data_IF_742217010137
#
_entry.id   IF_742217010137
#
_cell.length_a   1.000
_cell.length_b   1.000
_cell.length_c   1.000
_cell.angle_alpha   90.00
_cell.angle_beta   90.00
_cell.angle_gamma   90.00
#
_symmetry.space_group_name_H-M   'P 1'
#
loop_
_entity.id
_entity.type
_entity.pdbx_description
1 polymer ?
#
# COMPACT_ATOMS: atom_id res chain seq x y z
N UNK A 1 1.77 34.80 -12.27
CA UNK A 1 1.26 33.79 -12.95
C UNK A 1 2.27 33.90 -13.86
N UNK A 2 3.80 33.93 -14.14
CA UNK A 2 4.30 33.86 -15.24
C UNK A 2 5.72 32.64 -15.11
N UNK A 3 6.12 31.44 -13.94
CA UNK A 3 6.57 30.75 -14.17
C UNK A 3 6.07 29.73 -15.08
N UNK A 4 4.63 29.54 -15.50
CA UNK A 4 3.90 28.77 -16.64
C UNK A 4 4.10 28.71 -17.99
N UNK A 5 4.52 29.99 -18.35
CA UNK A 5 4.14 30.24 -19.65
C UNK A 5 5.93 30.12 -20.25
N UNK A 6 6.84 30.06 -19.66
CA UNK A 6 8.16 29.90 -19.70
C UNK A 6 8.86 28.50 -20.04
N UNK A 7 7.72 28.08 -18.93
CA UNK A 7 7.57 26.03 -19.10
C UNK A 7 7.38 25.85 -20.47
N UNK A 8 6.04 26.50 -20.98
CA UNK A 8 5.19 26.40 -22.22
C UNK A 8 6.11 26.68 -23.16
N UNK A 9 6.75 27.84 -23.36
CA UNK A 9 7.94 28.49 -24.79
C UNK A 9 9.32 27.64 -24.42
N UNK A 10 9.71 26.86 -23.32
CA UNK A 10 10.91 26.18 -23.39
C UNK A 10 9.95 24.36 -24.39
N UNK A 11 9.30 23.89 -23.38
CA UNK A 11 8.51 22.56 -24.48
C UNK A 11 8.32 22.51 -25.85
N UNK A 12 7.68 23.74 -26.09
CA UNK A 12 7.43 24.36 -27.50
C UNK A 12 8.83 24.46 -28.12
N UNK A 13 9.60 24.71 -27.83
CA UNK A 13 11.14 24.93 -28.50
C UNK A 13 11.80 23.61 -28.53
N UNK A 14 11.36 22.18 -27.64
CA UNK A 14 11.90 21.34 -27.68
C UNK A 14 10.89 20.29 -28.54
N UNK A 15 10.10 20.56 -28.64
CA UNK A 15 8.95 19.70 -29.61
C UNK A 15 9.38 20.24 -31.08
N UNK A 16 9.94 21.43 -31.12
CA UNK A 16 9.68 21.80 -32.34
C UNK A 16 11.22 21.48 -33.07
N UNK A 17 12.08 21.14 -32.08
CA UNK A 17 13.28 20.41 -32.57
C UNK A 17 13.46 19.19 -32.61
N UNK A 18 12.31 18.16 -33.16
CA UNK A 18 12.19 17.02 -33.43
C UNK A 18 12.81 16.23 -32.73
N UNK A 19 12.07 14.66 -32.82
CA UNK A 19 12.38 13.58 -31.87
C UNK A 19 14.39 13.39 -32.10
N UNK A 20 15.19 13.58 -30.95
CA UNK A 20 16.48 13.43 -31.39
C UNK A 20 16.38 11.48 -31.42
N UNK A 21 17.43 11.19 -32.56
CA UNK A 21 17.97 9.88 -33.21
C UNK A 21 18.46 9.46 -31.75
N UNK A 22 17.13 8.44 -30.86
CA UNK A 22 17.59 7.85 -30.11
C UNK A 22 18.28 6.22 -30.28
N UNK A 23 19.49 5.65 -29.58
CA UNK A 23 19.63 4.34 -29.84
C UNK A 23 18.53 3.21 -29.60
N UNK A 24 18.23 1.96 -30.89
CA UNK A 24 17.20 1.34 -30.89
C UNK A 24 17.13 0.63 -29.39
N UNK A 25 18.21 0.53 -28.90
CA UNK A 25 18.91 -0.60 -27.85
C UNK A 25 18.03 -0.09 -26.56
N UNK A 26 17.71 1.69 -26.12
CA UNK A 26 17.66 2.35 -25.30
C UNK A 26 16.27 2.06 -24.52
N UNK A 27 15.21 1.77 -25.21
CA UNK A 27 14.24 1.00 -24.47
C UNK A 27 14.58 -0.02 -23.59
N UNK A 28 14.88 -1.45 -24.11
CA UNK A 28 15.64 -2.40 -23.36
C UNK A 28 16.83 -1.85 -22.04
N UNK A 29 17.62 -1.03 -22.32
CA UNK A 29 18.63 -0.69 -21.34
C UNK A 29 17.62 0.21 -20.00
N UNK A 30 16.75 0.98 -20.51
CA UNK A 30 15.43 1.63 -19.62
C UNK A 30 14.91 0.81 -18.93
N UNK A 31 14.13 -0.70 -19.37
CA UNK A 31 13.70 -1.23 -18.88
C UNK A 31 14.37 -2.08 -17.77
N UNK A 32 15.60 -2.87 -18.41
CA UNK A 32 16.67 -3.23 -17.35
C UNK A 32 17.02 -1.98 -16.25
N UNK A 33 17.29 -0.99 -16.52
CA UNK A 33 17.59 -0.63 -15.08
C UNK A 33 16.10 -0.22 -14.27
N UNK A 34 15.21 0.06 -14.76
CA UNK A 34 13.58 0.46 -14.12
C UNK A 34 13.29 -0.75 -13.58
N UNK A 35 13.77 -2.31 -13.39
CA UNK A 35 13.56 -3.63 -13.16
C UNK A 35 13.94 -3.12 -11.54
N UNK A 36 14.33 -2.42 -10.64
CA UNK A 36 14.88 -2.18 -9.55
C UNK A 36 13.72 -1.53 -8.88
N UNK A 37 13.26 -1.02 -9.45
CA UNK A 37 11.99 0.42 -8.78
C UNK A 37 10.78 -0.38 -9.09
N UNK A 38 10.53 -1.18 -10.19
CA UNK A 38 9.59 -1.53 -10.45
C UNK A 38 9.31 -3.29 -8.93
N UNK A 39 10.54 -3.92 -8.82
CA UNK A 39 10.76 -4.80 -7.87
C UNK A 39 10.26 -4.68 -6.53
N UNK A 40 10.85 -3.23 -6.19
CA UNK A 40 10.79 -2.66 -5.02
C UNK A 40 9.34 -2.15 -4.47
N UNK A 41 8.76 -1.30 -5.44
CA UNK A 41 7.15 -1.31 -5.77
C UNK A 41 6.16 -2.55 -4.71
N UNK A 42 6.06 -3.54 -6.10
CA UNK A 42 5.72 -5.18 -5.99
C UNK A 42 6.00 -5.70 -4.70
N UNK A 43 7.60 -5.46 -4.25
CA UNK A 43 7.93 -6.31 -3.31
C UNK A 43 6.67 -5.45 -1.59
N UNK A 44 7.19 -3.80 -1.91
CA UNK A 44 6.59 -3.42 -0.84
C UNK A 44 5.13 -3.38 -0.88
N UNK A 45 4.24 -3.59 -1.78
CA UNK A 45 3.07 -3.95 -1.97
C UNK A 45 2.73 -5.18 -1.05
N UNK A 46 3.27 -6.39 -1.73
CA UNK A 46 3.30 -7.47 -0.93
C UNK A 46 3.44 -7.43 0.34
N UNK A 47 4.51 -6.75 1.29
CA UNK A 47 5.29 -7.02 2.68
C UNK A 47 4.06 -5.53 3.24
N UNK A 48 3.36 -5.02 2.70
CA UNK A 48 2.50 -4.20 3.25
C UNK A 48 1.01 -4.91 3.21
N UNK A 49 0.90 -6.07 1.90
CA UNK A 49 -0.42 -6.86 1.97
C UNK A 49 -0.51 -8.05 3.37
N UNK A 50 1.11 -8.41 3.50
CA UNK A 50 1.62 -9.07 4.70
C UNK A 50 0.94 -8.75 5.88
N UNK A 51 1.53 -8.08 5.93
CA UNK A 51 1.60 -7.33 7.51
C UNK A 51 0.36 -6.95 7.74
N UNK A 52 -0.65 -6.35 6.80
CA UNK A 52 -2.19 -6.38 6.65
C UNK A 52 -3.13 -7.39 6.78
N UNK A 53 -2.59 -8.88 6.66
CA UNK A 53 -2.60 -9.50 6.83
C UNK A 53 -2.51 -10.54 8.66
N UNK A 54 -0.90 -10.23 8.75
CA UNK A 54 -1.18 -10.75 9.90
C UNK A 54 -1.35 -9.79 11.06
N UNK A 55 -2.16 -8.58 10.74
CA UNK A 55 -2.51 -7.78 11.81
C UNK A 55 -3.65 -8.01 12.29
N UNK A 56 -5.05 -8.18 10.94
CA UNK A 56 -6.10 -8.44 10.65
C UNK A 56 -6.38 -10.16 11.33
N UNK A 57 -5.25 -11.37 11.47
CA UNK A 57 -5.10 -12.25 12.01
C UNK A 57 -4.38 -12.74 13.47
N UNK A 58 -4.36 -11.68 13.68
CA UNK A 58 -3.38 -11.73 15.16
C UNK A 58 -4.91 -10.35 16.33
N UNK A 59 -5.64 -9.63 15.52
CA UNK A 59 -7.01 -9.04 16.26
C UNK A 59 -7.96 -10.15 16.20
N UNK A 60 -8.14 -10.66 15.15
CA UNK A 60 -8.90 -12.17 15.27
C UNK A 60 -8.68 -12.98 16.12
N UNK A 61 -7.26 -13.48 16.49
CA UNK A 61 -6.85 -14.33 17.61
C UNK A 61 -7.04 -13.77 18.90
N UNK A 62 -6.68 -12.94 18.70
CA UNK A 62 -6.44 -12.03 20.00
C UNK A 62 -8.36 -12.15 20.97
N UNK A 63 -9.00 -11.68 19.53
CA UNK A 63 -10.56 -11.40 20.19
C UNK A 63 -11.23 -12.66 20.30
N UNK A 64 -10.93 -13.56 19.53
CA UNK A 64 -11.09 -15.40 19.76
C UNK A 64 -11.01 -15.76 21.23
N UNK A 65 -9.58 -15.65 21.62
CA UNK A 65 -9.27 -15.58 23.24
C UNK A 65 -9.75 -14.79 24.06
N UNK A 66 -9.86 -13.04 23.99
CA UNK A 66 -10.63 -12.82 24.94
C UNK A 66 -11.85 -12.64 24.91
N UNK A 67 -12.89 -13.33 23.84
CA UNK A 67 -14.20 -13.55 23.85
C UNK A 67 -15.07 -11.94 24.75
N UNK A 68 -14.40 -11.11 23.82
CA UNK A 68 -14.95 -9.24 24.48
C UNK A 68 -16.58 -9.61 24.65
N UNK A 69 -17.22 -10.20 23.72
CA UNK A 69 -18.26 -10.37 23.30
C UNK A 69 -19.12 -11.72 24.74
N UNK A 70 -18.51 -12.37 25.15
CA UNK A 70 -18.89 -13.13 26.15
C UNK A 70 -19.57 -12.51 27.32
N UNK A 71 -21.14 -12.49 27.55
CA UNK A 71 -21.66 -12.13 28.70
C UNK A 71 -21.11 -12.39 29.64
N UNK A 72 -20.63 -11.23 30.85
CA UNK A 72 -20.10 -11.88 32.12
C UNK A 72 -21.19 -12.69 32.78
N UNK A 73 -21.30 -13.79 33.04
CA UNK A 73 -21.92 -14.49 34.02
C UNK A 73 -23.12 -14.07 34.70
N UNK A 74 -24.07 -13.47 34.32
CA UNK A 74 -24.98 -12.92 35.76
C UNK A 74 -25.23 -13.89 36.80
N UNK A 75 -24.61 -13.62 37.71
CA UNK A 75 -24.79 -13.94 38.65
C UNK A 75 -26.21 -13.30 39.57
N UNK A 76 -27.22 -13.98 38.72
CA UNK A 76 -28.26 -14.02 39.25
C UNK A 76 -29.31 -15.74 39.24
N UNK A 77 -28.40 -16.13 40.19
CA UNK A 77 -28.95 -16.98 41.11
C UNK A 77 -29.45 -16.68 42.35
N UNK A 78 -30.64 -16.22 42.70
CA UNK A 78 -30.94 -15.72 43.92
C UNK A 78 -30.15 -17.15 44.87
N UNK A 79 -29.99 -17.13 46.47
CA UNK A 79 -29.22 -17.95 46.92
C UNK A 79 -30.75 -18.45 47.31
N UNK A 80 -30.82 -20.16 46.79
CA UNK A 80 -31.28 -21.01 47.16
C UNK A 80 -30.84 -21.07 48.89
N UNK A 81 -31.95 -20.52 49.42
CA UNK A 81 -31.42 -20.60 50.84
C UNK A 81 -32.68 -22.23 51.15
N UNK A 82 -31.28 -23.39 51.37
CA UNK A 82 -32.01 -24.31 51.43
C UNK A 82 -32.24 -24.64 53.26
N UNK A 83 -33.42 -24.83 53.05
CA UNK A 83 -34.46 -25.63 53.99
C UNK A 83 -33.34 -25.77 55.27
#
# INVERSE_FOLDING_TARGET
MSGRTRKQEDVRRMLSAGPAALPPDLARRAMELGTRIARRRRTARAAVWLLLFALITGLLLWAAVAEPWSRPPRETSPPVEGI
#
